data_IF_839822803365
#
_entry.id   IF_839822803365
#
_cell.length_a   1.000
_cell.length_b   1.000
_cell.length_c   1.000
_cell.angle_alpha   90.00
_cell.angle_beta   90.00
_cell.angle_gamma   90.00
#
_symmetry.space_group_name_H-M   'P 1'
#
loop_
_entity.id
_entity.type
_entity.pdbx_description
1 polymer ?
#
# COMPACT_ATOMS: atom_id res chain seq x y z
N UNK A 1 -21.92 42.43 -21.92
CA UNK A 1 -21.80 42.08 -20.76
C UNK A 1 -20.66 40.40 -21.27
N UNK A 2 -19.70 40.72 -20.84
CA UNK A 2 -18.71 39.54 -20.77
C UNK A 2 -18.12 38.70 -19.71
N UNK A 3 -19.02 37.22 -20.07
CA UNK A 3 -19.49 36.53 -19.10
C UNK A 3 -17.55 35.80 -19.23
N UNK A 4 -16.54 36.09 -18.45
CA UNK A 4 -15.58 35.68 -18.01
C UNK A 4 -16.14 33.54 -17.45
N UNK A 5 -15.73 32.95 -17.73
CA UNK A 5 -15.63 31.65 -17.74
C UNK A 5 -14.59 31.33 -16.97
N UNK A 6 -14.77 31.13 -15.83
CA UNK A 6 -13.59 30.79 -14.88
C UNK A 6 -13.30 29.07 -15.12
N UNK A 7 -12.59 28.51 -15.72
CA UNK A 7 -12.08 27.08 -15.69
C UNK A 7 -11.66 26.95 -14.17
N UNK A 8 -12.09 25.96 -13.62
CA UNK A 8 -11.93 25.24 -12.68
C UNK A 8 -10.73 24.32 -13.09
N UNK A 9 -9.61 24.44 -12.33
CA UNK A 9 -8.59 23.46 -12.46
C UNK A 9 -9.26 22.31 -12.09
N UNK A 10 -9.50 21.42 -12.93
CA UNK A 10 -10.32 19.46 -12.36
C UNK A 10 -8.57 19.19 -12.01
N UNK A 11 -8.45 19.05 -10.67
CA UNK A 11 -7.57 18.16 -10.05
C UNK A 11 -8.00 16.71 -10.32
N UNK A 12 -7.01 16.42 -11.25
CA UNK A 12 -7.15 14.80 -11.61
C UNK A 12 -6.68 14.02 -10.56
N UNK A 13 -7.31 13.01 -9.43
CA UNK A 13 -7.25 12.18 -8.44
C UNK A 13 -6.63 10.93 -9.40
N UNK A 14 -5.22 10.60 -8.99
CA UNK A 14 -4.36 9.57 -9.58
C UNK A 14 -5.30 8.64 -9.16
N UNK A 15 -5.67 7.80 -10.31
CA UNK A 15 -5.99 6.34 -10.00
C UNK A 15 -5.65 5.04 -9.40
N UNK A 16 -5.14 5.05 -8.72
CA UNK A 16 -4.58 3.63 -7.79
C UNK A 16 -5.59 2.46 -8.00
N UNK A 17 -5.33 1.42 -9.05
CA UNK A 17 -6.48 0.33 -8.79
C UNK A 17 -5.96 -0.32 -8.02
N UNK A 18 -4.76 -0.89 -7.80
CA UNK A 18 -3.55 -1.94 -7.12
C UNK A 18 -4.05 -1.67 -5.54
N UNK A 19 -3.79 -0.21 -5.37
CA UNK A 19 -3.90 0.17 -3.82
C UNK A 19 -5.54 -0.10 -3.30
N UNK A 20 -6.79 0.18 -4.20
CA UNK A 20 -7.76 0.18 -4.21
C UNK A 20 -8.58 -1.57 -3.84
N UNK A 21 -7.97 -2.47 -4.75
CA UNK A 21 -7.84 -3.61 -4.29
C UNK A 21 -7.37 -4.16 -2.88
N UNK A 22 -6.36 -4.13 -2.72
CA UNK A 22 -5.85 -4.44 -1.79
C UNK A 22 -6.57 -4.02 -0.45
N UNK A 23 -7.36 -2.90 -0.50
CA UNK A 23 -8.16 -2.26 0.46
C UNK A 23 -9.31 -2.95 1.12
N UNK A 24 -10.15 -3.12 -0.46
CA UNK A 24 -11.62 -3.80 -0.90
C UNK A 24 -11.11 -4.95 -0.13
N UNK A 25 -9.88 -6.00 -0.45
CA UNK A 25 -10.05 -7.34 -0.41
C UNK A 25 -9.43 -8.09 1.40
N UNK A 26 -8.90 -6.29 1.78
CA UNK A 26 -8.19 -6.55 3.30
C UNK A 26 -9.98 -6.63 4.03
N UNK A 27 -10.45 -5.54 3.34
CA UNK A 27 -11.96 -5.46 4.04
C UNK A 27 -12.96 -6.56 4.24
N UNK A 28 -12.66 -7.13 2.92
CA UNK A 28 -13.52 -8.44 2.62
C UNK A 28 -13.24 -9.60 3.50
N UNK A 29 -11.79 -10.00 4.01
CA UNK A 29 -11.30 -10.50 5.17
C UNK A 29 -11.23 -10.52 6.12
N UNK A 30 -11.56 -9.11 6.51
CA UNK A 30 -12.07 -8.96 8.21
C UNK A 30 -13.59 -9.26 8.57
N UNK A 31 -14.10 -8.85 7.41
CA UNK A 31 -15.69 -9.66 7.41
C UNK A 31 -15.97 -11.24 7.81
N UNK A 32 -15.00 -11.85 6.82
CA UNK A 32 -14.87 -13.56 6.44
C UNK A 32 -14.40 -13.48 8.18
N UNK A 33 -13.34 -13.44 8.25
CA UNK A 33 -12.34 -14.01 10.06
C UNK A 33 -12.12 -12.27 10.58
N UNK A 34 -12.72 -12.39 11.38
CA UNK A 34 -12.52 -10.83 12.63
C UNK A 34 -11.63 -11.30 13.44
N UNK A 35 -10.86 -12.77 13.56
CA UNK A 35 -9.50 -13.32 13.88
C UNK A 35 -8.57 -12.27 13.45
N UNK A 36 -8.54 -12.22 12.27
CA UNK A 36 -7.48 -11.19 11.56
C UNK A 36 -7.65 -9.84 11.93
N UNK A 37 -8.69 -9.27 12.06
CA UNK A 37 -9.14 -7.64 12.23
C UNK A 37 -8.02 -6.97 12.41
N UNK A 38 -7.13 -7.54 13.66
CA UNK A 38 -5.96 -6.57 14.30
C UNK A 38 -5.03 -6.17 13.27
N UNK A 39 -4.39 -7.40 12.77
CA UNK A 39 -3.45 -7.61 11.93
C UNK A 39 -3.78 -6.97 10.70
N UNK A 40 -4.79 -7.07 10.12
CA UNK A 40 -5.52 -6.30 8.17
C UNK A 40 -5.49 -4.74 8.75
N UNK A 41 -5.95 -4.27 9.89
CA UNK A 41 -6.59 -3.24 9.69
C UNK A 41 -5.09 -2.28 10.30
N UNK A 42 -4.05 -3.10 11.04
CA UNK A 42 -2.65 -2.55 11.29
C UNK A 42 -1.61 -2.53 10.16
N UNK A 43 -1.84 -3.49 9.38
CA UNK A 43 -0.79 -3.84 8.02
C UNK A 43 -1.55 -2.60 6.60
N UNK A 44 -2.95 -2.84 6.72
CA UNK A 44 -3.58 -2.29 5.71
C UNK A 44 -4.18 -1.32 5.69
N UNK A 45 -5.37 -1.22 6.07
CA UNK A 45 -7.02 -0.42 6.02
C UNK A 45 -6.63 0.96 7.08
N UNK A 46 -5.66 0.74 7.91
CA UNK A 46 -4.53 2.16 8.72
C UNK A 46 -4.25 2.66 8.07
N UNK A 47 -3.09 2.43 6.64
CA UNK A 47 -2.25 2.90 6.07
C UNK A 47 -2.80 3.97 5.14
N UNK A 48 -2.16 4.80 4.66
CA UNK A 48 -2.36 5.78 4.02
C UNK A 48 -2.49 5.81 3.00
N UNK A 49 -1.19 5.11 2.31
CA UNK A 49 -0.62 4.72 0.82
C UNK A 49 -0.18 2.66 1.21
N UNK A 50 -0.36 3.13 -0.52
CA UNK A 50 0.59 1.03 -0.88
C UNK A 50 1.92 1.02 -0.09
N UNK A 51 2.63 2.12 -0.12
CA UNK A 51 3.67 2.34 0.68
C UNK A 51 4.12 1.82 1.41
N UNK A 52 3.26 3.11 2.84
CA UNK A 52 3.09 2.61 4.35
C UNK A 52 2.46 1.58 4.51
N UNK A 53 1.89 0.76 3.69
CA UNK A 53 1.37 -0.83 4.26
C UNK A 53 2.67 -1.47 4.51
N UNK A 54 3.29 -1.67 2.81
CA UNK A 54 4.64 -2.32 2.51
C UNK A 54 5.98 -2.09 3.18
N UNK A 55 5.99 -0.78 3.97
CA UNK A 55 6.93 -0.04 4.62
C UNK A 55 6.47 -0.93 6.56
N UNK A 56 5.43 -1.17 6.25
CA UNK A 56 5.00 -1.52 8.17
C UNK A 56 5.21 -3.15 7.91
N UNK A 57 4.17 -3.91 6.86
CA UNK A 57 4.69 -4.77 6.70
C UNK A 57 5.91 -5.39 7.25
N UNK A 58 7.22 -4.47 6.11
CA UNK A 58 8.74 -5.31 5.78
C UNK A 58 8.98 -5.25 7.64
N UNK A 59 8.64 -4.22 7.89
CA UNK A 59 9.52 -3.67 8.76
C UNK A 59 9.67 -4.23 10.43
N UNK A 60 8.13 -4.95 10.24
CA UNK A 60 7.72 -6.11 11.30
C UNK A 60 7.79 -7.30 11.25
N UNK A 61 7.97 -7.69 10.01
CA UNK A 61 8.85 -8.86 9.98
C UNK A 61 10.41 -8.86 10.01
N UNK A 62 10.80 -7.46 9.83
CA UNK A 62 12.26 -7.60 9.97
C UNK A 62 12.95 -7.08 11.47
N UNK A 63 11.93 -6.83 12.27
CA UNK A 63 11.59 -6.34 13.45
C UNK A 63 12.80 -7.11 14.70
N UNK A 64 13.92 -6.87 14.89
CA UNK A 64 14.60 -7.27 15.63
C UNK A 64 15.17 -6.52 17.48
N UNK A 65 15.89 -7.34 17.95
CA UNK A 65 16.29 -6.51 19.30
C UNK A 65 17.35 -5.23 19.09
N UNK A 66 18.03 -5.82 18.36
CA UNK A 66 18.97 -5.37 17.20
C UNK A 66 18.70 -3.92 16.80
N UNK A 67 17.68 -3.99 16.09
CA UNK A 67 17.34 -3.13 14.78
C UNK A 67 15.78 -3.29 15.02
N UNK A 68 15.26 -1.85 16.05
CA UNK A 68 13.68 -2.25 16.00
C UNK A 68 12.58 -1.74 14.61
N UNK A 69 11.91 -2.35 14.71
CA UNK A 69 10.38 -2.01 13.65
C UNK A 69 11.08 -0.38 13.13
N UNK A 70 10.48 0.51 14.23
CA UNK A 70 10.52 1.84 14.46
C UNK A 70 11.90 2.81 13.47
N UNK A 71 13.04 2.05 13.56
CA UNK A 71 14.27 2.42 13.02
C UNK A 71 14.01 2.38 11.39
N UNK A 72 13.49 1.00 11.42
CA UNK A 72 13.14 0.58 10.22
C UNK A 72 12.48 1.54 8.78
N UNK A 73 11.09 1.38 9.73
CA UNK A 73 10.48 2.30 9.16
C UNK A 73 10.69 3.82 8.31
N UNK A 74 11.23 4.41 9.58
CA UNK A 74 12.00 5.56 9.12
C UNK A 74 13.04 5.59 8.07
N UNK A 75 13.96 4.34 8.14
CA UNK A 75 15.31 4.10 6.88
C UNK A 75 14.20 4.27 5.69
N UNK A 76 13.14 3.37 5.45
CA UNK A 76 12.26 3.47 4.16
C UNK A 76 11.54 4.63 4.07
N UNK A 77 11.22 5.39 5.12
CA UNK A 77 10.84 6.37 4.54
C UNK A 77 11.32 7.81 3.66
N UNK A 78 13.01 7.79 4.28
CA UNK A 78 13.79 8.59 4.04
C UNK A 78 14.22 8.05 2.60
N UNK A 79 14.48 6.69 2.71
CA UNK A 79 14.33 5.81 1.06
C UNK A 79 13.52 6.31 0.20
N UNK A 80 12.26 6.20 0.78
CA UNK A 80 11.38 6.63 -0.46
C UNK A 80 11.22 8.53 -0.87
N UNK A 81 12.08 8.84 0.34
CA UNK A 81 11.77 10.35 0.32
C UNK A 81 12.99 10.89 -0.92
N UNK A 82 13.99 9.98 -0.90
CA UNK A 82 14.98 10.10 -2.10
C UNK A 82 14.91 9.68 -3.13
N UNK A 83 14.16 8.55 -3.41
CA UNK A 83 13.80 7.77 -4.59
C UNK A 83 12.53 7.60 -4.78
N UNK A 84 11.39 8.82 -5.04
CA UNK A 84 9.96 8.57 -5.18
C UNK A 84 9.33 7.84 -6.41
N UNK A 85 10.19 7.26 -6.74
CA UNK A 85 10.27 6.11 -8.60
C UNK A 85 9.90 4.29 -7.50
N UNK A 86 10.20 4.37 -6.25
CA UNK A 86 10.25 3.18 -5.51
C UNK A 86 8.66 2.84 -5.65
N UNK A 87 8.04 4.19 -5.80
CA UNK A 87 6.21 3.63 -5.65
C UNK A 87 5.63 2.97 -6.75
N UNK A 88 5.99 3.50 -8.06
CA UNK A 88 5.89 2.51 -9.12
C UNK A 88 6.80 0.92 -9.14
N UNK A 89 7.80 0.99 -8.89
CA UNK A 89 8.39 -0.21 -8.32
C UNK A 89 7.47 -1.04 -7.94
N UNK A 90 7.36 -0.77 -6.53
CA UNK A 90 6.31 -1.33 -5.53
C UNK A 90 4.96 -2.38 -6.40
N UNK A 91 4.35 -1.43 -7.58
CA UNK A 91 2.81 -1.93 -8.32
C UNK A 91 3.32 -2.69 -9.00
N UNK A 92 4.58 -2.59 -9.84
CA UNK A 92 4.72 -3.02 -10.61
C UNK A 92 5.65 -4.80 -10.00
N UNK A 93 5.85 -4.58 -9.22
CA UNK A 93 6.16 -5.88 -8.60
C UNK A 93 5.24 -6.66 -8.39
N UNK A 94 4.46 -6.09 -7.15
CA UNK A 94 2.68 -6.69 -7.30
C UNK A 94 1.74 -7.33 -8.27
N UNK A 95 1.92 -6.14 -8.96
CA UNK A 95 1.60 -6.22 -10.42
C UNK A 95 2.16 -8.26 -11.37
N UNK A 96 3.60 -7.82 -11.27
CA UNK A 96 4.50 -9.03 -11.79
C UNK A 96 3.45 -10.66 -10.81
N UNK A 97 3.51 -10.34 -9.78
CA UNK A 97 3.78 -11.36 -8.71
C UNK A 97 1.93 -11.95 -9.13
N UNK A 98 0.96 -11.07 -9.03
CA UNK A 98 -0.66 -11.52 -9.33
C UNK A 98 -0.56 -11.97 -10.92
N UNK A 99 0.29 -11.46 -11.79
CA UNK A 99 0.38 -11.85 -13.46
C UNK A 99 1.12 -13.45 -13.80
N UNK A 100 1.65 -13.72 -12.88
CA UNK A 100 3.06 -14.74 -13.22
C UNK A 100 2.64 -16.16 -11.95
N UNK A 101 2.75 -15.92 -11.13
CA UNK A 101 1.77 -17.20 -10.02
C UNK A 101 0.71 -17.27 -9.87
N UNK A 102 0.56 -18.82 -10.58
CA UNK A 102 -0.91 -18.85 -10.56
C UNK A 102 -1.48 -19.24 -9.56
N UNK A 103 -1.19 -19.52 -8.25
CA UNK A 103 -1.33 -19.65 -6.76
C UNK A 103 -1.95 -18.32 -6.34
N UNK A 104 -0.89 -17.02 -7.00
CA UNK A 104 -1.99 -15.82 -6.61
C UNK A 104 -3.21 -15.21 -7.22
N UNK A 105 -4.24 -15.32 -6.46
CA UNK A 105 -5.42 -14.82 -6.90
C UNK A 105 -5.63 -13.45 -6.36
N UNK A 106 -5.05 -12.94 -5.37
CA UNK A 106 -5.91 -11.45 -4.78
C UNK A 106 -3.88 -10.32 -5.08
N UNK A 107 -4.45 -9.25 -5.03
CA UNK A 107 -3.38 -8.26 -5.01
C UNK A 107 -2.68 -8.24 -3.71
N UNK A 108 -3.72 -8.84 -2.40
CA UNK A 108 -2.86 -8.53 -1.00
C UNK A 108 -2.16 -9.57 -1.11
N UNK A 109 -2.13 -10.61 -1.45
CA UNK A 109 -0.88 -11.43 -1.26
C UNK A 109 0.34 -11.15 -1.10
N UNK A 110 0.90 -10.59 -2.35
CA UNK A 110 2.31 -10.02 -2.08
C UNK A 110 2.89 -9.26 -1.30
N UNK A 111 1.66 -8.77 -0.79
CA UNK A 111 1.69 -7.55 0.00
C UNK A 111 2.05 -8.04 1.76
N UNK A 112 1.33 -9.27 2.15
CA UNK A 112 1.56 -9.47 3.53
C UNK A 112 2.02 -10.91 3.50
N UNK A 113 2.51 -11.43 2.62
CA UNK A 113 2.78 -13.06 2.21
C UNK A 113 4.43 -13.35 1.68
#
# INVERSE_FOLDING_TARGET
MNSITIARPSIVQPVDPIWRSVRDEAMEAVNRDPLLAAFLYSTILNQESLEEAVIHRLAERLDHQDIGSDLIRQTFNAMLADDPDWSTTVRVDIQAYYDRDPACDRFIMPVLY
#
